data_IF_454318638540
#
_entry.id   IF_454318638540
#
_cell.length_a   1.000
_cell.length_b   1.000
_cell.length_c   1.000
_cell.angle_alpha   90.00
_cell.angle_beta   90.00
_cell.angle_gamma   90.00
#
_symmetry.space_group_name_H-M   'P 1'
#
loop_
_entity.id
_entity.type
_entity.pdbx_description
1 polymer ?
#
# COMPACT_ATOMS: atom_id res chain seq x y z
N UNK A 1 -48.92 -29.03 37.62
CA UNK A 1 -49.19 -28.96 36.48
C UNK A 1 -48.55 -27.63 35.58
N UNK A 2 -49.36 -26.64 36.30
CA UNK A 2 -48.98 -25.30 35.43
C UNK A 2 -47.73 -24.49 34.74
N UNK A 3 -46.69 -25.03 36.34
CA UNK A 3 -45.47 -24.15 35.94
C UNK A 3 -44.22 -24.93 35.06
N UNK A 4 -44.56 -26.17 34.56
CA UNK A 4 -43.51 -26.51 33.46
C UNK A 4 -44.30 -26.42 31.98
N UNK A 5 -45.66 -25.75 31.70
CA UNK A 5 -45.76 -25.08 30.40
C UNK A 5 -45.55 -23.54 30.27
N UNK A 6 -45.16 -23.07 31.29
CA UNK A 6 -45.12 -21.79 30.68
C UNK A 6 -42.84 -21.32 30.69
N UNK A 7 -42.26 -22.77 31.13
CA UNK A 7 -41.02 -22.16 30.40
C UNK A 7 -40.75 -23.18 29.27
N UNK A 8 -41.56 -23.72 28.68
CA UNK A 8 -41.56 -23.89 26.96
C UNK A 8 -42.14 -23.22 26.39
N UNK A 9 -43.05 -22.35 27.06
CA UNK A 9 -43.21 -20.94 25.58
C UNK A 9 -42.19 -19.92 25.67
N UNK A 10 -41.28 -19.81 26.73
CA UNK A 10 -40.56 -18.98 26.92
C UNK A 10 -39.24 -18.89 26.38
N UNK A 11 -38.73 -20.34 26.12
CA UNK A 11 -37.91 -21.21 25.05
C UNK A 11 -38.19 -20.46 23.75
N UNK A 12 -39.34 -21.68 22.99
CA UNK A 12 -39.77 -21.00 22.06
C UNK A 12 -39.96 -19.57 21.28
N UNK A 13 -40.08 -18.21 22.17
CA UNK A 13 -39.85 -17.48 21.42
C UNK A 13 -38.36 -16.62 21.98
N UNK A 14 -37.39 -17.12 22.18
CA UNK A 14 -36.02 -16.85 22.28
C UNK A 14 -35.41 -17.32 20.96
N UNK A 15 -36.10 -18.70 20.55
CA UNK A 15 -35.63 -19.42 19.05
C UNK A 15 -35.82 -18.41 17.57
N UNK A 16 -36.98 -17.60 18.12
CA UNK A 16 -37.59 -17.22 16.63
C UNK A 16 -37.22 -15.45 16.45
N UNK A 17 -36.25 -14.88 17.55
CA UNK A 17 -35.99 -13.73 17.03
C UNK A 17 -34.35 -14.12 16.55
N UNK A 18 -33.60 -15.08 16.73
CA UNK A 18 -32.30 -15.20 16.17
C UNK A 18 -32.24 -15.70 14.11
N UNK A 19 -33.46 -15.94 13.77
CA UNK A 19 -33.60 -15.84 12.70
C UNK A 19 -33.53 -14.76 11.31
N UNK A 20 -33.53 -13.12 12.22
CA UNK A 20 -33.53 -11.97 11.34
C UNK A 20 -32.06 -11.07 11.25
N UNK A 21 -31.18 -11.84 11.32
CA UNK A 21 -29.65 -10.89 11.68
C UNK A 21 -28.75 -11.79 10.66
N UNK A 22 -29.24 -13.11 10.12
CA UNK A 22 -27.87 -13.61 9.83
C UNK A 22 -28.14 -13.64 7.97
N UNK A 23 -29.35 -13.38 7.43
CA UNK A 23 -29.38 -13.35 6.11
C UNK A 23 -29.15 -11.97 5.43
N UNK A 24 -29.29 -11.21 5.85
CA UNK A 24 -28.93 -9.75 5.35
C UNK A 24 -27.07 -9.91 5.43
N UNK A 25 -26.34 -10.14 6.42
CA UNK A 25 -24.83 -9.86 6.53
C UNK A 25 -24.40 -11.52 5.72
N UNK A 26 -25.16 -12.33 5.44
CA UNK A 26 -24.72 -13.36 5.00
C UNK A 26 -24.57 -13.47 3.54
N UNK A 27 -26.13 -12.88 3.27
CA UNK A 27 -26.58 -12.36 1.61
C UNK A 27 -25.24 -11.11 0.95
N UNK A 28 -24.61 -10.18 1.88
CA UNK A 28 -23.77 -9.25 1.93
C UNK A 28 -22.87 -9.63 1.39
N UNK A 29 -22.28 -10.17 2.28
CA UNK A 29 -20.88 -11.22 2.18
C UNK A 29 -20.52 -12.05 0.86
N UNK A 30 -21.78 -12.27 0.16
CA UNK A 30 -21.80 -13.43 -1.14
C UNK A 30 -21.44 -12.63 -2.15
N UNK A 31 -22.28 -10.79 -1.83
CA UNK A 31 -22.36 -10.34 -3.15
C UNK A 31 -21.13 -9.34 -3.01
N UNK A 32 -19.90 -9.29 -2.46
CA UNK A 32 -19.02 -8.40 -1.91
C UNK A 32 -17.95 -8.50 -2.98
N UNK A 33 -17.01 -7.64 -3.15
CA UNK A 33 -15.95 -7.66 -4.27
C UNK A 33 -14.47 -8.37 -3.16
N UNK A 34 -13.73 -9.15 -3.28
CA UNK A 34 -12.47 -9.27 -3.05
C UNK A 34 -11.56 -8.80 -3.26
N UNK A 35 -11.18 -7.82 -2.33
CA UNK A 35 -9.77 -6.95 -3.02
C UNK A 35 -8.48 -7.27 -2.00
N UNK A 36 -7.51 -7.54 -2.70
CA UNK A 36 -6.49 -7.71 -2.40
C UNK A 36 -5.85 -6.40 -2.67
N UNK A 37 -4.69 -5.88 -1.03
CA UNK A 37 -3.78 -4.80 -1.18
C UNK A 37 -2.86 -4.88 -0.38
N UNK A 38 -1.56 -4.30 -0.68
CA UNK A 38 -0.40 -4.10 0.48
C UNK A 38 -0.96 -3.39 1.80
N UNK A 39 -0.63 -4.69 2.82
CA UNK A 39 -0.66 -3.86 4.47
C UNK A 39 -0.20 -2.21 4.29
N UNK A 40 -1.38 -0.85 5.00
CA UNK A 40 -0.84 0.29 5.14
C UNK A 40 -0.03 -0.15 6.25
N UNK A 41 0.36 1.50 6.29
CA UNK A 41 1.15 1.91 7.80
C UNK A 41 0.15 2.05 8.85
N UNK A 42 -1.10 2.12 8.91
CA UNK A 42 -1.97 2.74 10.01
C UNK A 42 -3.43 2.36 9.59
N UNK A 43 -3.52 2.54 7.91
CA UNK A 43 -5.33 2.08 7.28
C UNK A 43 -5.64 0.35 7.80
N UNK A 44 -6.71 -0.05 8.22
CA UNK A 44 -6.94 -1.54 8.76
C UNK A 44 -8.00 -1.59 7.73
N UNK A 45 -7.96 -2.86 7.05
CA UNK A 45 -9.05 -3.15 5.34
C UNK A 45 -10.22 -3.14 6.26
N UNK A 46 -10.94 -2.66 7.24
CA UNK A 46 -12.06 -2.50 7.34
C UNK A 46 -12.80 -1.24 7.28
N UNK A 47 -11.76 -0.14 7.53
CA UNK A 47 -11.72 1.65 7.10
C UNK A 47 -11.40 1.24 5.42
N UNK A 48 -10.92 0.58 4.94
CA UNK A 48 -10.87 1.14 3.35
C UNK A 48 -12.47 0.23 2.87
N UNK A 49 -12.86 -0.44 3.47
CA UNK A 49 -14.23 -1.17 3.14
C UNK A 49 -15.30 -0.17 3.18
N UNK A 50 -15.25 0.44 4.81
CA UNK A 50 -15.97 1.41 4.69
C UNK A 50 -16.01 2.82 3.63
N UNK A 51 -14.55 2.97 3.25
CA UNK A 51 -14.37 4.00 2.09
C UNK A 51 -14.78 3.09 0.57
N UNK A 52 -14.79 2.34 0.42
CA UNK A 52 -15.54 1.66 -0.87
C UNK A 52 -16.94 1.53 -0.58
N UNK A 53 -17.54 1.29 0.35
CA UNK A 53 -18.82 1.44 0.40
C UNK A 53 -19.12 2.66 0.10
N UNK A 54 -18.62 4.00 0.86
CA UNK A 54 -19.34 5.54 0.63
C UNK A 54 -19.41 5.46 -0.69
N UNK A 55 -18.46 5.05 -1.04
CA UNK A 55 -18.20 5.11 -3.35
C UNK A 55 -19.08 4.25 -3.60
N UNK A 56 -20.09 3.83 -3.15
CA UNK A 56 -21.35 2.86 -3.46
C UNK A 56 -20.56 1.08 -3.56
N UNK A 57 -19.57 1.10 -3.04
CA UNK A 57 -18.62 -0.59 -3.63
C UNK A 57 -18.86 -1.65 -2.48
N UNK A 58 -19.71 -2.47 -2.82
CA UNK A 58 -19.71 -3.67 -1.52
C UNK A 58 -18.58 -4.56 -1.36
N UNK A 59 -17.40 -4.45 -0.83
CA UNK A 59 -15.99 -5.36 -0.79
C UNK A 59 -15.74 -5.57 0.33
N UNK A 60 -14.64 -7.00 0.26
CA UNK A 60 -14.40 -7.20 1.63
C UNK A 60 -12.56 -7.32 1.36
N UNK A 61 -11.63 -6.14 2.27
CA UNK A 61 -10.79 -6.04 2.04
C UNK A 61 -9.66 -7.00 2.52
N UNK A 62 -8.56 -7.73 1.72
CA UNK A 62 -7.77 -8.53 2.68
C UNK A 62 -6.24 -7.89 2.58
N UNK A 63 -5.40 -7.67 3.31
CA UNK A 63 -4.15 -6.87 3.50
C UNK A 63 -3.20 -8.45 3.00
N UNK A 64 -1.94 -8.35 2.09
CA UNK A 64 -1.21 -8.69 2.05
C UNK A 64 0.38 -8.15 2.73
N UNK A 65 1.35 -9.23 3.08
CA UNK A 65 2.44 -8.27 3.79
C UNK A 65 3.47 -7.96 2.58
N UNK A 66 3.19 -8.85 1.10
CA UNK A 66 4.05 -8.72 0.18
C UNK A 66 3.43 -8.81 -1.44
N UNK A 67 3.89 -8.20 -2.67
CA UNK A 67 3.14 -8.45 -3.26
C UNK A 67 3.18 -9.66 -4.20
N UNK A 68 3.98 -10.05 -4.35
CA UNK A 68 4.07 -11.59 -4.57
C UNK A 68 2.82 -12.64 -4.14
N UNK A 69 2.83 -12.03 -2.77
CA UNK A 69 1.29 -13.14 -2.66
C UNK A 69 0.18 -12.76 -2.97
N UNK A 70 0.37 -11.10 -2.42
CA UNK A 70 -0.83 -10.60 -3.21
C UNK A 70 -1.30 -11.51 -4.64
N UNK A 71 -0.49 -11.20 -5.66
CA UNK A 71 -0.39 -11.75 -6.65
C UNK A 71 -1.02 -13.80 -7.29
N UNK A 72 -0.23 -14.33 -6.25
CA UNK A 72 -0.50 -15.35 -6.20
C UNK A 72 -2.17 -15.54 -5.42
N UNK A 73 -2.72 -14.82 -4.90
CA UNK A 73 -4.18 -14.73 -4.34
C UNK A 73 -4.97 -14.24 -5.42
N UNK A 74 -4.43 -13.46 -6.05
CA UNK A 74 -5.61 -13.13 -7.52
C UNK A 74 -5.21 -14.38 -8.79
N UNK A 75 -4.07 -14.72 -9.05
CA UNK A 75 -3.96 -16.03 -10.06
C UNK A 75 -5.04 -17.43 -8.84
N UNK A 76 -4.90 -17.51 -8.18
CA UNK A 76 -5.72 -18.49 -7.75
C UNK A 76 -7.13 -18.35 -7.05
N UNK A 77 -7.70 -16.95 -7.58
CA UNK A 77 -9.04 -16.65 -7.35
C UNK A 77 -9.48 -16.80 -5.90
N UNK A 78 -8.36 -16.52 -4.91
CA UNK A 78 -9.08 -15.99 -3.43
C UNK A 78 -9.42 -15.23 -3.37
N UNK A 79 -8.74 -14.07 -4.55
CA UNK A 79 -9.31 -12.49 -4.16
C UNK A 79 -9.74 -12.02 -5.87
N UNK A 80 -10.25 -11.26 -6.08
CA UNK A 80 -11.21 -11.19 -7.26
C UNK A 80 -10.34 -9.84 -8.05
N UNK A 81 -10.21 -9.16 -6.94
CA UNK A 81 -9.17 -8.02 -7.55
C UNK A 81 -8.18 -7.64 -6.93
N UNK A 82 -6.77 -6.88 -7.17
CA UNK A 82 -6.13 -6.09 -6.53
C UNK A 82 -5.84 -5.22 -6.80
N UNK A 83 -6.28 -4.02 -6.10
CA UNK A 83 -5.92 -2.35 -5.96
C UNK A 83 -4.76 -2.23 -5.98
N UNK A 84 -4.14 -1.61 -6.38
CA UNK A 84 -3.20 -0.72 -6.23
C UNK A 84 -3.09 0.51 -6.92
N UNK A 85 -1.40 0.60 -6.82
CA UNK A 85 -1.19 2.00 -7.48
C UNK A 85 -0.96 1.96 -9.42
N UNK A 86 -1.37 3.18 -10.20
CA UNK A 86 -1.27 2.78 -11.43
C UNK A 86 -0.15 2.45 -12.07
N UNK A 87 1.20 3.19 -11.28
CA UNK A 87 2.96 2.61 -12.15
C UNK A 87 2.65 1.15 -11.73
N UNK A 88 2.66 0.52 -10.45
CA UNK A 88 2.43 -1.19 -10.26
C UNK A 88 1.86 -1.66 -11.36
N UNK A 89 -0.14 -1.17 -11.24
CA UNK A 89 -0.79 -1.70 -12.24
C UNK A 89 -0.23 -2.03 -13.59
N UNK A 90 0.50 -0.62 -14.14
CA UNK A 90 1.07 -0.86 -15.35
C UNK A 90 1.87 -2.10 -15.95
N UNK A 91 3.18 -1.63 -15.10
CA UNK A 91 4.29 -2.71 -14.74
C UNK A 91 3.63 -4.44 -14.75
N UNK A 92 2.76 -4.72 -14.06
CA UNK A 92 2.26 -5.88 -13.74
C UNK A 92 1.21 -6.34 -15.15
N UNK A 93 0.40 -5.42 -15.80
CA UNK A 93 -0.14 -5.94 -17.08
C UNK A 93 1.15 -6.29 -17.96
N UNK A 94 2.27 -5.36 -18.18
CA UNK A 94 3.02 -5.40 -19.02
C UNK A 94 3.79 -6.66 -18.90
N UNK A 95 4.11 -7.37 -17.62
CA UNK A 95 4.94 -8.61 -17.66
C UNK A 95 3.74 -9.96 -16.88
N UNK A 96 2.15 -9.50 -16.94
CA UNK A 96 1.47 -10.85 -16.92
C UNK A 96 0.44 -10.39 -18.15
N UNK A 97 -0.19 -10.57 -19.22
CA UNK A 97 -0.93 -10.31 -20.46
C UNK A 97 -2.25 -11.04 -19.80
N UNK A 98 -2.32 -11.96 -18.73
CA UNK A 98 -3.78 -12.72 -18.10
C UNK A 98 -4.25 -11.74 -17.43
N UNK A 99 -3.77 -10.70 -16.88
CA UNK A 99 -3.90 -9.63 -15.86
C UNK A 99 -4.81 -7.81 -16.69
N UNK A 100 -5.30 -7.50 -16.22
CA UNK A 100 -5.82 -6.24 -16.96
C UNK A 100 -6.22 -5.11 -15.95
N UNK A 101 -5.95 -4.08 -16.00
CA UNK A 101 -7.09 -3.21 -15.42
C UNK A 101 -7.98 -2.95 -15.60
N UNK A 102 -8.92 -2.80 -14.47
CA UNK A 102 -10.19 -2.60 -14.89
C UNK A 102 -10.76 -1.53 -14.55
N UNK A 103 -10.56 -0.48 -13.50
CA UNK A 103 -11.02 0.73 -13.15
C UNK A 103 -10.05 1.49 -12.44
N UNK A 104 -10.10 3.04 -12.96
CA UNK A 104 -9.56 3.48 -11.62
C UNK A 104 -10.30 3.78 -10.62
N UNK A 105 -10.51 4.11 -9.45
CA UNK A 105 -11.54 4.15 -8.11
C UNK A 105 -11.40 5.17 -7.69
N UNK A 106 -10.76 6.32 -8.22
CA UNK A 106 -11.04 7.78 -8.28
C UNK A 106 -10.58 8.44 -6.99
N UNK A 107 -9.27 7.34 -6.82
CA UNK A 107 -8.46 7.93 -5.45
C UNK A 107 -6.97 8.39 -6.23
N UNK A 108 -6.98 9.29 -5.46
CA UNK A 108 -5.24 9.54 -6.15
C UNK A 108 -4.12 9.53 -4.12
N UNK A 109 -2.59 9.04 -4.48
CA UNK A 109 -2.31 8.80 -3.74
C UNK A 109 -0.72 9.30 -3.34
N UNK A 110 -0.32 10.46 -2.65
CA UNK A 110 0.74 10.98 -2.48
C UNK A 110 1.93 9.96 -1.55
N UNK A 111 3.11 9.56 -2.22
CA UNK A 111 3.95 9.07 -1.73
C UNK A 111 5.11 9.61 -0.91
N UNK A 112 5.23 9.44 -0.06
CA UNK A 112 5.62 10.00 1.29
C UNK A 112 6.66 9.11 2.17
N UNK A 113 7.84 10.14 2.73
CA UNK A 113 8.95 9.13 3.50
C UNK A 113 8.43 9.35 5.43
N UNK A 114 8.23 8.30 6.03
CA UNK A 114 7.72 8.35 7.14
C UNK A 114 8.77 8.40 8.30
N UNK A 115 8.73 8.95 9.50
CA UNK A 115 9.72 9.52 9.99
C UNK A 115 9.07 9.58 11.70
N UNK A 116 9.37 9.26 12.53
CA UNK A 116 9.58 9.65 14.37
C UNK A 116 9.28 11.30 13.83
N UNK A 117 8.00 11.83 14.58
CA UNK A 117 7.86 13.19 14.82
C UNK A 117 8.94 14.28 15.46
N UNK A 118 9.63 13.44 16.22
CA UNK A 118 11.28 13.68 16.87
C UNK A 118 11.96 14.19 16.43
N UNK A 119 12.38 13.27 15.47
CA UNK A 119 13.45 13.25 14.06
C UNK A 119 13.44 14.38 13.10
N UNK A 120 12.99 15.64 13.81
CA UNK A 120 12.56 16.86 13.24
C UNK A 120 13.57 17.17 11.91
N UNK A 121 15.30 16.84 12.70
CA UNK A 121 16.49 17.76 11.35
C UNK A 121 16.23 16.67 10.20
N UNK A 122 15.74 15.47 10.88
CA UNK A 122 16.15 14.56 9.54
C UNK A 122 14.88 14.42 8.38
N UNK A 123 13.68 14.85 9.19
CA UNK A 123 12.53 15.54 8.20
C UNK A 123 12.64 16.19 7.49
N UNK A 124 13.51 17.80 7.81
CA UNK A 124 13.68 18.53 7.53
C UNK A 124 14.73 18.20 6.29
N UNK A 125 15.88 17.73 6.18
CA UNK A 125 16.76 17.22 5.20
C UNK A 125 16.08 16.51 4.24
N UNK A 126 14.92 15.48 4.24
CA UNK A 126 14.34 14.86 3.66
C UNK A 126 13.72 16.36 2.51
N UNK A 127 12.54 16.71 3.45
CA UNK A 127 12.22 17.51 2.52
C UNK A 127 12.79 18.72 1.64
N UNK A 128 13.79 19.30 2.20
CA UNK A 128 14.59 19.96 1.67
C UNK A 128 15.48 19.44 0.25
N UNK A 129 15.77 18.18 0.23
CA UNK A 129 16.35 17.15 -0.75
C UNK A 129 15.26 17.08 -2.03
N UNK A 130 14.22 16.25 -1.18
CA UNK A 130 12.88 16.43 -2.23
C UNK A 130 12.48 17.51 -3.14
N UNK A 131 12.58 18.65 -2.57
CA UNK A 131 12.15 19.98 -2.85
C UNK A 131 13.49 20.54 -3.83
N UNK A 132 14.30 20.22 -3.99
CA UNK A 132 15.60 20.58 -4.30
C UNK A 132 15.52 19.59 -5.91
N UNK A 133 15.22 18.49 -5.62
CA UNK A 133 15.13 17.24 -6.81
C UNK A 133 13.53 17.74 -7.85
N UNK A 134 12.79 18.30 -6.84
CA UNK A 134 11.56 19.04 -7.68
C UNK A 134 12.08 19.88 -8.82
N UNK A 135 12.39 21.12 -8.37
CA UNK A 135 13.00 22.29 -8.09
C UNK A 135 14.18 22.14 -9.46
N UNK A 136 14.89 21.39 -9.22
CA UNK A 136 16.02 20.97 -10.96
C UNK A 136 15.67 20.40 -11.85
N UNK A 137 14.39 19.41 -11.54
CA UNK A 137 13.98 18.33 -12.34
C UNK A 137 14.83 17.26 -12.52
N UNK A 138 15.38 16.78 -11.50
CA UNK A 138 15.81 15.68 -11.06
C UNK A 138 14.63 14.10 -10.56
N UNK A 139 13.32 15.04 -9.96
CA UNK A 139 12.74 13.64 -9.88
C UNK A 139 11.80 13.23 -10.72
N UNK A 140 11.87 14.41 -12.31
CA UNK A 140 11.08 14.26 -13.21
C UNK A 140 11.91 13.09 -14.25
N UNK A 141 13.12 13.91 -14.29
CA UNK A 141 13.61 12.93 -14.96
C UNK A 141 13.75 10.91 -14.64
N UNK A 142 13.74 10.73 -12.81
CA UNK A 142 13.29 9.50 -12.15
C UNK A 142 12.25 9.02 -12.49
N UNK A 143 11.15 9.54 -12.97
CA UNK A 143 10.11 9.14 -12.86
C UNK A 143 10.00 9.04 -14.80
N UNK A 144 10.69 9.62 -15.33
CA UNK A 144 10.83 9.20 -16.38
C UNK A 144 11.67 8.01 -17.37
N UNK A 145 12.71 8.02 -16.26
CA UNK A 145 13.30 6.39 -16.02
C UNK A 145 12.78 5.02 -15.65
N UNK A 146 12.02 5.42 -14.74
CA UNK A 146 11.91 3.93 -13.72
C UNK A 146 10.54 3.85 -13.95
N UNK A 147 9.23 4.99 -14.43
CA UNK A 147 8.10 4.77 -14.38
C UNK A 147 7.41 5.09 -15.73
N UNK A 148 7.63 6.02 -16.29
CA UNK A 148 6.89 6.20 -17.71
C UNK A 148 7.92 5.32 -18.81
N UNK A 149 8.80 5.56 -18.53
CA UNK A 149 9.69 4.98 -20.37
C UNK A 149 9.86 3.50 -19.79
N UNK A 150 9.52 3.02 -18.52
CA UNK A 150 10.04 1.94 -18.28
C UNK A 150 9.68 0.73 -19.17
N UNK A 151 10.50 -0.74 -19.42
CA UNK A 151 10.24 -1.15 -20.65
C UNK A 151 9.77 -2.48 -20.13
N UNK A 152 10.89 -2.86 -19.39
CA UNK A 152 11.47 -3.96 -18.61
C UNK A 152 11.86 -3.93 -16.95
N UNK A 153 12.59 -4.89 -16.45
CA UNK A 153 12.64 -5.11 -15.17
C UNK A 153 13.82 -3.70 -14.77
N UNK A 154 13.31 -3.01 -13.88
CA UNK A 154 13.75 -2.06 -13.00
C UNK A 154 15.26 -2.02 -12.77
N UNK A 155 15.97 -0.94 -13.53
CA UNK A 155 17.62 -1.14 -13.57
C UNK A 155 17.89 -1.11 -12.02
N UNK A 156 19.27 -1.54 -11.38
CA UNK A 156 19.83 -1.84 -10.18
C UNK A 156 19.94 -0.17 -9.95
N UNK A 157 20.23 -0.08 -8.70
CA UNK A 157 20.37 1.89 -8.19
C UNK A 157 21.72 1.31 -7.30
N UNK A 158 22.69 2.00 -7.47
CA UNK A 158 23.71 2.02 -6.74
C UNK A 158 23.95 3.09 -5.56
N UNK A 159 23.50 3.10 -4.33
CA UNK A 159 23.85 3.95 -3.25
C UNK A 159 25.01 3.69 -2.87
N UNK A 160 26.02 4.92 -3.17
CA UNK A 160 27.33 5.72 -3.44
C UNK A 160 27.51 6.09 -1.78
N UNK A 161 28.65 5.19 -1.33
CA UNK A 161 29.23 4.82 0.13
C UNK A 161 29.98 6.59 0.23
N UNK A 162 28.81 7.27 1.06
CA UNK A 162 30.05 8.34 1.47
C UNK A 162 31.11 8.69 2.77
N UNK A 163 32.24 8.57 2.70
CA UNK A 163 33.41 8.18 3.55
C UNK A 163 33.02 9.46 4.69
N UNK A 164 32.93 8.41 5.79
CA UNK A 164 32.49 9.68 7.34
C UNK A 164 31.33 10.06 7.49
N UNK A 165 30.36 10.07 6.30
CA UNK A 165 29.06 10.34 6.58
C UNK A 165 28.48 9.38 7.71
N UNK A 166 27.31 10.06 8.51
CA UNK A 166 26.47 9.29 9.08
C UNK A 166 25.49 8.00 8.51
N UNK A 167 25.23 7.12 8.64
CA UNK A 167 24.46 6.18 8.09
C UNK A 167 23.30 6.19 9.22
N UNK A 168 21.72 6.24 7.91
CA UNK A 168 20.67 6.34 8.24
C UNK A 168 20.10 5.06 7.74
N UNK A 169 19.17 4.46 8.79
CA UNK A 169 18.41 3.10 8.27
C UNK A 169 16.84 3.12 7.74
N UNK A 170 16.81 2.65 6.62
CA UNK A 170 15.25 3.07 5.79
C UNK A 170 14.92 1.74 5.38
N UNK A 171 14.13 1.46 6.01
CA UNK A 171 12.77 0.59 5.71
C UNK A 171 12.02 0.22 4.32
N UNK A 172 12.25 -0.52 3.54
CA UNK A 172 11.69 -0.71 1.96
C UNK A 172 11.16 -2.12 2.43
N UNK A 173 10.10 -2.41 1.67
CA UNK A 173 9.25 -3.68 1.06
C UNK A 173 10.54 -4.57 0.17
N UNK A 174 10.99 -3.76 -1.09
CA UNK A 174 11.77 -4.52 -1.67
C UNK A 174 11.10 -5.81 -2.93
N UNK A 175 9.73 -5.46 -3.39
CA UNK A 175 8.81 -6.55 -3.59
C UNK A 175 8.04 -5.59 -4.33
N UNK A 176 7.80 -4.42 -4.97
CA UNK A 176 6.59 -3.55 -5.05
C UNK A 176 7.14 -3.30 -6.81
N UNK A 177 7.47 -3.58 -7.32
CA UNK A 177 8.04 -3.28 -8.73
C UNK A 177 6.75 -1.91 -9.82
N UNK A 178 7.26 -1.22 -10.34
CA UNK A 178 8.55 -0.58 -10.64
C UNK A 178 9.15 0.19 -9.50
N UNK A 179 8.49 0.24 -8.16
CA UNK A 179 9.05 1.34 -7.12
C UNK A 179 9.48 1.15 -6.36
N UNK A 180 9.53 -0.03 -5.97
CA UNK A 180 10.43 -0.97 -4.97
C UNK A 180 10.71 -2.28 -4.74
N UNK A 181 11.95 -2.53 -5.76
CA UNK A 181 12.68 -3.74 -5.65
C UNK A 181 13.65 -4.28 -5.02
N UNK A 182 14.52 -5.58 -4.96
CA UNK A 182 15.47 -6.00 -4.59
C UNK A 182 15.39 -7.37 -5.74
N UNK A 183 16.32 -6.81 -6.71
CA UNK A 183 16.59 -7.73 -7.95
C UNK A 183 16.92 -9.10 -7.10
N UNK A 184 17.04 -10.45 -7.62
CA UNK A 184 17.48 -11.75 -7.40
C UNK A 184 18.93 -12.29 -7.22
N UNK A 185 19.96 -10.62 -7.47
CA UNK A 185 21.11 -10.73 -7.19
C UNK A 185 21.41 -10.18 -6.08
N UNK A 186 20.14 -9.47 -5.24
CA UNK A 186 20.25 -8.59 -4.12
C UNK A 186 20.59 -7.16 -4.12
N UNK A 187 20.87 -6.76 -5.14
CA UNK A 187 21.00 -5.08 -5.66
C UNK A 187 19.31 -4.60 -5.40
N UNK A 188 19.07 -3.44 -5.10
CA UNK A 188 18.27 -2.58 -4.85
C UNK A 188 17.96 -1.87 -5.88
N UNK A 189 16.77 -1.84 -6.63
CA UNK A 189 16.30 -1.25 -7.50
C UNK A 189 14.72 -0.44 -7.60
N UNK A 190 14.58 0.12 -8.59
CA UNK A 190 13.03 0.93 -8.78
C UNK A 190 13.53 2.07 -8.58
N UNK A 191 12.11 2.98 -8.86
CA UNK A 191 12.13 4.62 -8.26
C UNK A 191 12.00 4.87 -7.27
N UNK A 192 12.00 4.28 -5.98
CA UNK A 192 11.76 4.75 -4.61
C UNK A 192 13.25 4.49 -4.29
N UNK A 193 14.54 3.06 -4.72
CA UNK A 193 15.58 3.44 -4.29
C UNK A 193 16.57 4.74 -5.37
N UNK A 194 15.87 4.69 -6.18
CA UNK A 194 16.84 6.46 -7.20
C UNK A 194 16.30 7.10 -6.66
N UNK A 195 15.36 7.62 -5.99
CA UNK A 195 14.67 8.99 -4.98
C UNK A 195 16.07 8.89 -3.84
N UNK A 196 15.73 7.45 -3.27
CA UNK A 196 16.91 7.84 -1.67
C UNK A 196 18.29 7.82 -2.62
N UNK A 197 18.68 7.23 -3.69
CA UNK A 197 20.28 7.55 -3.69
C UNK A 197 20.84 9.14 -3.90
N UNK A 198 19.50 9.85 -4.74
CA UNK A 198 19.10 11.19 -4.67
C UNK A 198 19.38 11.97 -3.54
N UNK A 199 18.84 11.44 -2.59
CA UNK A 199 18.65 12.21 -1.10
C UNK A 199 19.89 11.70 -0.07
N UNK A 200 20.68 10.66 -0.29
CA UNK A 200 21.44 10.39 0.68
C UNK A 200 22.31 11.26 0.19
N UNK A 201 22.75 11.51 -1.13
CA UNK A 201 23.97 12.68 -1.50
C UNK A 201 23.57 13.90 -1.37
N UNK A 202 22.34 14.56 -1.38
CA UNK A 202 21.90 15.77 -0.80
C UNK A 202 22.46 15.95 0.57
N UNK A 203 21.64 15.07 1.20
CA UNK A 203 21.91 15.53 2.70
C UNK A 203 23.35 14.97 3.20
N UNK A 204 24.18 14.28 2.41
CA UNK A 204 25.46 14.10 2.95
C UNK A 204 25.30 12.74 3.88
N UNK A 205 24.46 11.92 3.95
CA UNK A 205 24.21 10.70 4.95
C UNK A 205 24.18 9.17 3.73
N UNK A 206 24.93 8.27 4.11
CA UNK A 206 24.73 6.80 4.16
C UNK A 206 23.48 6.35 4.23
N UNK A 207 22.82 5.60 3.72
CA UNK A 207 21.77 4.75 3.64
C UNK A 207 21.82 3.16 3.64
N UNK A 208 21.69 2.89 4.50
CA UNK A 208 21.50 1.16 4.78
C UNK A 208 19.84 0.91 4.30
N UNK A 209 19.59 0.18 3.39
CA UNK A 209 18.27 -0.39 3.30
C UNK A 209 18.12 -1.67 4.35
N UNK A 210 16.95 -1.56 4.67
CA UNK A 210 16.70 -3.26 5.40
C UNK A 210 15.39 -3.39 5.16
N UNK A 211 14.69 -4.64 4.17
CA UNK A 211 13.97 -5.41 3.84
C UNK A 211 13.09 -5.30 5.09
N UNK A 212 11.81 -4.88 5.33
CA UNK A 212 10.58 -5.68 6.07
C UNK A 212 9.17 -5.44 5.16
N UNK A 213 8.57 -6.58 5.72
CA UNK A 213 6.68 -6.51 5.21
C UNK A 213 6.49 -5.50 5.74
N UNK A 214 5.46 -5.35 4.97
CA UNK A 214 4.44 -4.07 4.66
C UNK A 214 4.11 -4.13 6.30
N UNK A 215 3.11 -5.27 6.80
CA UNK A 215 2.98 -5.02 8.05
C UNK A 215 3.94 -4.58 9.31
N UNK A 216 5.01 -4.99 9.01
CA UNK A 216 6.10 -4.79 9.70
C UNK A 216 6.27 -3.21 10.19
N UNK A 217 5.99 -2.39 9.08
CA UNK A 217 6.69 -1.02 8.82
C UNK A 217 6.61 -0.33 9.87
N UNK A 218 5.47 0.01 10.64
CA UNK A 218 4.86 1.02 11.98
C UNK A 218 5.66 0.92 12.63
N UNK A 219 6.04 -0.68 13.50
CA UNK A 219 6.71 -0.97 14.42
C UNK A 219 8.09 -1.23 14.17
N UNK A 220 8.35 -1.13 13.29
CA UNK A 220 10.24 -1.39 12.67
C UNK A 220 10.51 0.27 12.49
N UNK A 221 9.83 1.23 12.52
CA UNK A 221 9.96 2.69 12.82
C UNK A 221 9.74 2.85 14.33
N UNK A 222 8.96 2.62 15.15
CA UNK A 222 8.43 3.12 16.80
C UNK A 222 9.47 2.39 17.53
N UNK A 223 9.95 0.95 17.18
CA UNK A 223 11.22 -0.01 17.68
C UNK A 223 12.63 1.04 17.23
N UNK A 224 12.67 1.83 16.31
CA UNK A 224 13.78 2.43 16.03
C UNK A 224 14.71 1.43 15.63
N UNK A 225 13.95 0.29 14.96
CA UNK A 225 14.81 -0.81 14.11
C UNK A 225 15.32 0.09 12.64
N UNK A 226 14.46 1.13 12.33
CA UNK A 226 14.99 1.72 11.45
C UNK A 226 14.32 3.34 11.22
N UNK A 227 15.28 4.05 10.99
CA UNK A 227 15.22 5.85 11.42
C UNK A 227 14.03 6.45 10.04
N UNK A 228 13.84 5.63 8.77
CA UNK A 228 13.08 5.60 7.90
C UNK A 228 12.51 4.77 7.45
N UNK A 229 10.66 5.11 6.71
CA UNK A 229 10.05 4.27 6.54
C UNK A 229 9.98 4.84 5.08
N UNK A 230 10.53 3.94 4.21
CA UNK A 230 10.19 4.16 2.61
C UNK A 230 9.04 4.20 1.93
N UNK A 231 8.37 5.21 1.68
CA UNK A 231 7.29 5.55 1.23
C UNK A 231 6.32 4.70 2.15
N UNK A 232 5.23 5.64 2.71
CA UNK A 232 3.53 5.77 3.04
C UNK A 232 2.86 6.74 1.71
N UNK A 233 1.52 6.24 2.11
CA UNK A 233 0.90 7.05 1.21
C UNK A 233 -0.02 7.89 1.86
N UNK A 234 -0.22 9.11 1.39
CA UNK A 234 -1.10 10.29 1.72
C UNK A 234 -2.24 10.65 0.99
N UNK A 235 -3.32 10.12 1.26
CA UNK A 235 -4.66 10.48 0.44
C UNK A 235 -4.53 11.78 -0.07
N UNK A 236 -4.78 11.57 -1.01
CA UNK A 236 -4.67 13.57 -2.10
C UNK A 236 -6.30 13.73 -2.69
N UNK A 237 -7.06 12.93 -2.29
CA UNK A 237 -8.77 12.84 -2.63
C UNK A 237 -9.29 13.32 -1.75
N UNK A 238 -11.09 13.70 -1.71
CA UNK A 238 -11.98 14.04 -0.72
C UNK A 238 -12.33 12.70 0.42
N UNK A 239 -12.39 11.66 -0.24
CA UNK A 239 -12.91 10.48 -0.04
C UNK A 239 -12.08 9.85 1.51
N UNK A 240 -10.89 10.24 1.51
CA UNK A 240 -10.13 9.67 2.59
C UNK A 240 -9.75 10.65 3.36
N UNK A 241 -9.52 10.58 4.83
CA UNK A 241 -8.64 11.58 5.19
C UNK A 241 -7.39 11.61 5.46
N UNK A 242 -6.81 13.05 4.88
CA UNK A 242 -5.14 13.07 4.71
C UNK A 242 -4.16 12.10 5.31
N UNK A 243 -5.06 11.78 6.85
CA UNK A 243 -4.34 11.11 8.51
C UNK A 243 -4.20 9.93 8.08
N UNK A 244 -5.00 9.52 7.28
CA UNK A 244 -5.77 7.84 7.28
C UNK A 244 -4.29 6.57 7.68
N UNK A 245 -4.05 6.82 7.23
CA UNK A 245 -2.21 5.88 7.15
C UNK A 245 -1.35 6.62 7.87
N UNK A 246 -1.55 7.79 8.75
CA UNK A 246 -0.49 8.16 9.93
C UNK A 246 -0.93 7.86 10.92
N UNK A 247 0.54 6.59 11.49
CA UNK A 247 0.60 6.27 12.76
C UNK A 247 0.69 7.63 14.09
N UNK A 248 0.29 7.45 15.29
CA UNK A 248 0.42 8.55 15.89
C UNK A 248 2.09 8.44 16.23
N UNK A 249 2.40 10.03 16.66
CA UNK A 249 3.98 9.81 16.33
C UNK A 249 4.78 9.52 15.48
N UNK A 250 4.13 10.12 14.50
CA UNK A 250 4.75 9.93 13.05
C UNK A 250 4.49 10.91 12.41
N UNK A 251 5.56 11.53 11.37
CA UNK A 251 5.06 12.81 10.86
C UNK A 251 6.14 11.88 9.17
N UNK A 252 5.36 12.86 8.09
CA UNK A 252 5.81 12.33 6.91
C UNK A 252 6.49 13.42 5.98
N UNK A 253 6.81 13.37 5.18
CA UNK A 253 7.49 14.11 4.18
C UNK A 253 6.86 14.62 3.45
N UNK A 254 7.21 16.04 2.82
CA UNK A 254 7.02 16.55 1.23
C UNK A 254 6.67 15.15 0.39
N UNK A 255 5.76 14.91 -0.53
CA UNK A 255 5.19 14.03 -1.53
C UNK A 255 6.42 14.43 -2.12
N UNK A 256 6.89 12.94 -2.74
CA UNK A 256 8.10 13.11 -4.15
C UNK A 256 7.32 12.38 -4.46
N UNK A 257 5.82 11.60 -4.92
CA UNK A 257 5.54 11.11 -5.93
C UNK A 257 4.04 11.08 -5.79
N UNK A 258 3.52 11.07 -6.67
CA UNK A 258 1.77 11.05 -6.74
C UNK A 258 1.35 10.09 -7.66
N UNK A 259 -0.27 9.50 -7.45
CA UNK A 259 -0.55 8.05 -8.60
C UNK A 259 -1.35 8.02 -8.37
N UNK A 260 -2.55 7.27 -9.59
CA UNK A 260 -3.75 6.72 -9.16
C UNK A 260 -3.96 5.70 -8.73
N UNK A 261 -4.97 5.09 -8.23
CA UNK A 261 -5.16 3.75 -7.41
C UNK A 261 -6.35 3.61 -8.18
N UNK A 262 -5.72 2.13 -8.49
CA UNK A 262 -6.88 0.85 -9.81
C UNK A 262 -6.80 0.16 -9.43
N UNK A 263 -7.82 -0.69 -9.60
CA UNK A 263 -8.07 -2.09 -9.86
C UNK A 263 -8.11 -2.78 -10.87
N UNK A 264 -6.92 -4.02 -10.62
CA UNK A 264 -6.27 -4.86 -11.37
C UNK A 264 -6.75 -6.49 -11.23
N UNK A 265 -7.82 -7.15 -12.00
CA UNK A 265 -7.99 -8.56 -12.37
C UNK A 265 -7.91 -9.15 -13.10
N UNK A 266 -7.76 -10.86 -13.30
CA UNK A 266 -7.60 -11.31 -14.54
C UNK A 266 -8.58 -11.24 -15.90
N UNK A 267 -7.52 -11.41 -16.87
CA UNK A 267 -8.88 -11.12 -17.97
C UNK A 267 -9.58 -12.09 -18.31
N UNK A 268 -10.23 -11.58 -18.94
CA UNK A 268 -11.91 -12.30 -19.02
C UNK A 268 -12.88 -13.30 -18.19
N UNK A 269 -12.56 -12.35 -16.78
CA UNK A 269 -13.64 -12.85 -15.60
C UNK A 269 -14.74 -12.03 -16.23
N UNK A 270 -14.42 -10.98 -16.50
CA UNK A 270 -15.51 -9.62 -16.83
C UNK A 270 -17.03 -9.97 -17.95
N UNK A 271 -16.29 -11.87 -18.60
CA UNK A 271 -17.74 -12.03 -19.58
C UNK A 271 -18.47 -12.97 -18.98
N UNK A 272 -18.72 -13.23 -17.49
CA UNK A 272 -19.56 -14.19 -16.53
C UNK A 272 -20.54 -13.83 -15.70
N UNK A 273 -20.24 -12.00 -15.21
CA UNK A 273 -21.19 -11.80 -14.81
C UNK A 273 -22.09 -10.70 -15.38
N UNK A 274 -23.02 -11.31 -16.30
CA UNK A 274 -24.78 -10.89 -16.41
C UNK A 274 -25.75 -12.07 -16.05
#
# INVERSE_FOLDING_TARGET
MIKKFSLLLSILMILSMISGCGDDAAEKIKNSIKIGMIAQLNTTPEQMDAVMEVMGVDTEMTYYDNFTSMQMALSSKNIDEIQTDKSVAEYMTDQNTQCEIKNTVGLMDSFCCAMREDDTDLIFDFDSAINAMKADGTLDKLIKTYITDLQDEPPAVEITNINGAETIKVGITGDLPPLDLVLANGKPAGFNTAVLSEISKRINKNIELIQIDSAARAAALTSKQVDVVFWVVVPQDDKRPADMDKPAGVSVTTPYYQDEVVNVNLSGLAAGMN
#
